data_IF_452726420160
#
_entry.id   IF_452726420160
#
_cell.length_a   1.000
_cell.length_b   1.000
_cell.length_c   1.000
_cell.angle_alpha   90.00
_cell.angle_beta   90.00
_cell.angle_gamma   90.00
#
_symmetry.space_group_name_H-M   'P 1'
#
loop_
_entity.id
_entity.type
_entity.pdbx_description
1 polymer ?
#
# COMPACT_ATOMS: atom_id res chain seq x y z
N UNK A 1 -43.65 51.74 -66.65
CA UNK A 1 -45.34 50.60 -65.59
C UNK A 1 -44.93 51.25 -64.06
N UNK A 2 -45.10 52.49 -64.05
CA UNK A 2 -46.64 52.44 -64.09
C UNK A 2 -47.14 52.07 -62.63
N UNK A 3 -46.80 53.10 -61.64
CA UNK A 3 -47.60 53.80 -60.54
C UNK A 3 -49.00 53.29 -59.87
N UNK A 4 -49.24 53.51 -58.50
CA UNK A 4 -49.46 55.10 -58.13
C UNK A 4 -49.49 54.95 -56.44
N UNK A 5 -48.35 56.21 -55.93
CA UNK A 5 -48.95 57.40 -55.13
C UNK A 5 -49.40 56.88 -54.29
N UNK A 6 -49.68 57.96 -52.65
CA UNK A 6 -49.90 59.08 -52.46
C UNK A 6 -48.87 59.44 -51.28
N UNK A 7 -48.12 60.60 -51.11
CA UNK A 7 -47.46 61.34 -50.08
C UNK A 7 -48.54 62.07 -49.48
N UNK A 8 -48.53 62.27 -48.22
CA UNK A 8 -48.56 63.48 -47.37
C UNK A 8 -47.72 63.08 -45.87
N UNK A 9 -46.77 64.44 -46.15
CA UNK A 9 -45.79 64.81 -45.06
C UNK A 9 -46.67 65.67 -43.84
N UNK A 10 -46.93 65.34 -42.39
CA UNK A 10 -46.97 66.77 -41.60
C UNK A 10 -46.40 66.78 -39.97
N UNK A 11 -45.36 67.63 -39.79
CA UNK A 11 -44.65 67.70 -38.70
C UNK A 11 -45.80 68.18 -38.18
N UNK A 12 -45.82 68.35 -36.61
CA UNK A 12 -46.22 69.08 -35.00
C UNK A 12 -45.26 68.30 -33.84
N UNK A 13 -44.90 69.20 -33.51
CA UNK A 13 -44.38 69.40 -32.52
C UNK A 13 -46.03 69.82 -31.16
N UNK A 14 -45.54 69.01 -30.02
CA UNK A 14 -45.80 69.48 -28.56
C UNK A 14 -46.16 68.59 -27.39
N UNK A 15 -45.04 68.90 -26.43
CA UNK A 15 -44.94 68.33 -25.33
C UNK A 15 -45.73 68.39 -24.61
N UNK A 16 -46.45 67.59 -23.35
CA UNK A 16 -47.03 68.20 -22.37
C UNK A 16 -47.00 66.60 -21.78
N UNK A 17 -46.05 66.95 -20.21
CA UNK A 17 -45.64 66.25 -19.42
C UNK A 17 -47.62 65.80 -18.57
N UNK A 18 -47.79 64.58 -18.09
CA UNK A 18 -48.58 63.83 -17.24
C UNK A 18 -47.68 62.55 -16.60
N UNK A 19 -47.75 63.27 -15.63
CA UNK A 19 -47.31 61.84 -14.31
C UNK A 19 -48.74 60.92 -13.97
N UNK A 20 -48.27 59.96 -14.31
CA UNK A 20 -49.25 59.06 -13.36
C UNK A 20 -48.43 58.08 -12.41
N UNK A 21 -48.40 58.36 -10.89
CA UNK A 21 -47.88 57.63 -10.11
C UNK A 21 -48.74 55.87 -9.95
N UNK A 22 -48.58 55.32 -10.93
CA UNK A 22 -49.05 54.02 -10.64
C UNK A 22 -48.02 53.39 -9.50
N UNK A 23 -48.68 53.53 -7.89
CA UNK A 23 -47.93 52.81 -7.21
C UNK A 23 -47.93 51.32 -7.33
N UNK A 24 -47.15 50.66 -7.67
CA UNK A 24 -46.95 49.33 -8.38
C UNK A 24 -46.69 49.06 -6.48
N UNK A 25 -47.86 48.15 -5.64
CA UNK A 25 -48.16 47.29 -5.08
C UNK A 25 -47.15 45.95 -5.31
N UNK A 26 -45.84 46.27 -4.87
CA UNK A 26 -44.84 45.11 -4.50
C UNK A 26 -45.35 43.75 -3.77
N UNK A 27 -46.24 43.40 -4.29
CA UNK A 27 -46.80 41.77 -4.03
C UNK A 27 -45.14 41.56 -3.80
N UNK A 28 -43.92 41.43 -2.58
CA UNK A 28 -43.23 40.57 -2.66
C UNK A 28 -43.33 39.04 -3.00
N UNK A 29 -44.20 38.51 -3.81
CA UNK A 29 -44.07 37.29 -4.52
C UNK A 29 -42.97 36.74 -4.25
N UNK A 30 -42.36 36.17 -3.05
CA UNK A 30 -41.46 35.48 -2.44
C UNK A 30 -40.98 34.25 -3.88
N UNK A 31 -40.89 34.43 -5.08
CA UNK A 31 -40.26 33.74 -6.55
C UNK A 31 -39.19 32.42 -5.48
N UNK A 32 -39.72 31.76 -4.55
CA UNK A 32 -38.85 30.57 -4.28
C UNK A 32 -39.08 30.23 -5.51
N UNK A 33 -37.70 30.26 -6.37
CA UNK A 33 -37.00 29.35 -7.25
C UNK A 33 -37.12 27.88 -6.84
N UNK A 34 -37.96 27.24 -7.24
CA UNK A 34 -38.19 25.55 -7.06
C UNK A 34 -36.75 25.20 -6.66
N UNK A 35 -35.92 25.11 -5.68
CA UNK A 35 -34.68 24.36 -5.80
C UNK A 35 -34.73 22.79 -5.37
N UNK A 36 -34.66 22.53 -6.55
CA UNK A 36 -34.61 21.07 -6.44
C UNK A 36 -33.28 20.17 -5.93
N UNK A 37 -33.54 19.54 -4.93
CA UNK A 37 -32.96 18.47 -4.31
C UNK A 37 -32.04 17.02 -4.70
N UNK A 38 -30.84 17.42 -5.44
CA UNK A 38 -30.41 16.79 -5.85
C UNK A 38 -29.58 15.44 -5.10
N UNK A 39 -29.46 15.86 -4.17
CA UNK A 39 -28.63 14.96 -2.98
C UNK A 39 -28.68 15.21 -2.16
N UNK A 40 -29.40 14.18 -0.96
CA UNK A 40 -29.05 14.15 0.39
C UNK A 40 -28.78 12.99 1.53
N UNK A 41 -27.67 13.68 2.36
CA UNK A 41 -26.78 12.52 2.90
C UNK A 41 -27.79 12.14 4.15
N UNK A 42 -28.08 11.19 4.57
CA UNK A 42 -28.56 10.51 5.60
C UNK A 42 -27.52 9.61 6.70
N UNK A 43 -27.64 10.04 7.90
CA UNK A 43 -26.71 8.84 8.75
C UNK A 43 -27.91 8.29 10.03
N UNK A 44 -27.86 7.15 9.79
CA UNK A 44 -28.68 6.27 10.61
C UNK A 44 -28.11 5.69 11.49
N UNK A 45 -29.11 5.71 12.51
CA UNK A 45 -28.69 5.73 14.31
C UNK A 45 -28.25 4.03 14.33
N UNK A 46 -29.28 3.21 13.77
CA UNK A 46 -29.51 1.90 13.51
C UNK A 46 -28.67 1.35 12.52
N UNK A 47 -27.66 -0.19 12.92
CA UNK A 47 -26.87 -0.36 11.72
C UNK A 47 -27.85 -1.43 10.55
N UNK A 48 -29.12 -1.65 11.24
CA UNK A 48 -30.00 -2.12 10.55
C UNK A 48 -30.77 -1.45 9.18
N UNK A 49 -30.98 -0.22 9.68
CA UNK A 49 -31.36 0.81 8.52
C UNK A 49 -30.55 1.00 7.39
N UNK A 50 -29.16 0.73 7.65
CA UNK A 50 -28.08 1.15 6.56
C UNK A 50 -28.53 0.08 5.16
N UNK A 51 -28.83 -1.33 5.36
CA UNK A 51 -28.72 -2.33 4.82
C UNK A 51 -30.76 -2.40 4.19
N UNK A 52 -31.08 -1.89 4.85
CA UNK A 52 -32.65 -2.06 4.87
C UNK A 52 -33.33 -0.77 3.62
N UNK A 53 -32.60 0.66 4.01
CA UNK A 53 -33.42 2.03 3.45
C UNK A 53 -32.61 1.99 1.87
N UNK A 54 -31.90 1.60 1.85
CA UNK A 54 -31.34 2.12 0.31
C UNK A 54 -32.02 0.90 -0.32
N UNK A 55 -32.41 -0.37 0.06
CA UNK A 55 -33.49 -0.73 -0.80
C UNK A 55 -34.59 -0.27 -1.06
N UNK A 56 -35.10 -0.45 -0.23
CA UNK A 56 -36.72 0.28 -0.36
C UNK A 56 -36.63 1.87 -1.63
N UNK A 57 -35.86 2.42 -0.75
CA UNK A 57 -35.64 3.14 -1.92
C UNK A 57 -35.22 3.22 -3.38
N UNK A 58 -34.74 2.15 -3.51
CA UNK A 58 -34.04 1.63 -4.93
C UNK A 58 -35.54 1.21 -5.36
N UNK A 59 -36.12 0.32 -4.86
CA UNK A 59 -37.25 -0.70 -5.13
C UNK A 59 -38.48 0.24 -5.36
N UNK A 60 -38.69 1.55 -4.76
CA UNK A 60 -40.04 1.88 -4.45
C UNK A 60 -40.34 3.16 -4.89
N UNK A 61 -39.19 4.15 -5.58
CA UNK A 61 -38.70 5.25 -5.64
C UNK A 61 -37.71 5.21 -7.37
N UNK A 62 -37.96 6.19 -7.62
CA UNK A 62 -36.82 6.72 -9.03
C UNK A 62 -35.89 7.52 -8.50
N UNK A 63 -35.30 7.26 -7.11
CA UNK A 63 -33.99 7.12 -6.21
C UNK A 63 -32.74 6.81 -6.67
N UNK A 64 -32.04 6.70 -6.07
CA UNK A 64 -30.56 5.56 -5.82
C UNK A 64 -30.35 6.47 -4.89
N UNK A 65 -30.44 5.40 -3.47
CA UNK A 65 -29.27 5.43 -2.41
C UNK A 65 -28.29 4.57 -2.65
N UNK A 66 -26.89 5.21 -2.25
CA UNK A 66 -26.09 4.35 -2.06
C UNK A 66 -25.57 4.20 -0.85
N UNK A 67 -24.90 3.52 -0.71
CA UNK A 67 -23.79 3.57 1.10
C UNK A 67 -22.33 3.60 0.68
N UNK A 68 -21.80 4.86 0.84
CA UNK A 68 -20.64 5.27 0.49
C UNK A 68 -19.58 4.16 1.64
N UNK A 69 -19.67 3.55 2.57
CA UNK A 69 -19.18 2.99 3.58
C UNK A 69 -19.08 1.86 3.16
N UNK A 70 -20.09 1.43 3.01
CA UNK A 70 -20.38 -0.33 2.56
C UNK A 70 -19.42 -0.18 1.30
N UNK A 71 -19.78 0.25 0.36
CA UNK A 71 -18.62 0.43 -1.24
C UNK A 71 -17.64 0.24 -1.20
N UNK A 72 -17.03 1.70 0.29
CA UNK A 72 -15.57 1.71 0.03
C UNK A 72 -15.06 0.20 1.04
N UNK A 73 -15.64 0.27 1.85
CA UNK A 73 -15.23 -1.36 2.73
C UNK A 73 -15.40 -2.67 1.62
N UNK A 74 -16.13 -2.57 0.74
CA UNK A 74 -16.17 -3.78 -0.47
C UNK A 74 -14.78 -3.35 -1.28
N UNK A 75 -14.30 -2.62 -1.64
CA UNK A 75 -13.24 -1.83 -2.49
C UNK A 75 -11.95 -2.48 -1.47
N UNK A 76 -11.66 -1.93 -0.22
CA UNK A 76 -10.69 -2.23 0.54
C UNK A 76 -11.02 -4.10 0.91
N UNK A 77 -11.71 -4.71 0.70
CA UNK A 77 -11.92 -6.46 1.07
C UNK A 77 -11.27 -6.59 -0.42
N UNK A 78 -11.81 -6.31 -1.19
CA UNK A 78 -11.23 -7.00 -2.54
C UNK A 78 -9.57 -6.54 -2.94
N UNK A 79 -8.69 -5.59 -2.27
CA UNK A 79 -7.38 -5.28 -2.07
C UNK A 79 -6.80 -6.00 -1.02
N UNK A 80 -7.45 -6.68 0.17
CA UNK A 80 -7.19 -6.83 1.41
C UNK A 80 -6.68 -8.62 0.73
N UNK A 81 -7.33 -9.16 -0.13
CA UNK A 81 -7.47 -10.47 -0.47
C UNK A 81 -6.02 -10.14 -1.53
N UNK A 82 -5.50 -9.51 -2.29
CA UNK A 82 -4.43 -9.08 -2.85
C UNK A 82 -3.50 -9.06 -2.05
N UNK A 83 -2.79 -8.36 -1.07
CA UNK A 83 -2.14 -8.01 -0.23
C UNK A 83 -1.81 -9.46 0.79
N UNK A 84 -2.57 -10.14 1.19
CA UNK A 84 -2.66 -11.16 2.18
C UNK A 84 -2.00 -12.41 1.07
N UNK A 85 -2.20 -12.30 -0.14
CA UNK A 85 -1.58 -13.41 -1.10
C UNK A 85 -0.81 -13.10 -1.19
N UNK A 86 0.04 -11.94 -1.34
CA UNK A 86 1.51 -11.39 -1.37
C UNK A 86 1.91 -11.95 -0.25
N UNK A 87 1.25 -11.21 0.75
CA UNK A 87 2.24 -11.72 2.28
C UNK A 87 2.61 -13.10 2.30
N UNK A 88 1.64 -14.17 2.19
CA UNK A 88 1.94 -15.77 1.95
C UNK A 88 3.00 -15.77 0.97
N UNK A 89 2.93 -15.21 0.05
CA UNK A 89 3.95 -15.72 -0.98
C UNK A 89 5.46 -15.46 -0.35
N UNK A 90 5.61 -14.05 0.34
CA UNK A 90 6.45 -13.75 1.47
C UNK A 90 7.09 -14.36 2.03
N UNK A 91 6.26 -15.39 2.79
CA UNK A 91 6.42 -16.48 4.02
C UNK A 91 6.79 -17.19 3.08
N UNK A 92 6.33 -17.56 1.99
CA UNK A 92 6.93 -19.24 1.09
C UNK A 92 8.52 -18.50 0.92
N UNK A 93 8.74 -17.17 0.38
CA UNK A 93 9.68 -17.29 0.00
C UNK A 93 11.21 -16.74 0.68
N UNK A 94 10.85 -16.46 2.10
CA UNK A 94 11.56 -16.56 3.11
C UNK A 94 11.91 -17.78 3.78
N UNK A 95 11.10 -18.93 3.99
CA UNK A 95 11.07 -20.12 3.98
C UNK A 95 12.27 -20.96 2.74
N UNK A 96 12.20 -20.57 1.89
CA UNK A 96 13.09 -21.18 0.65
C UNK A 96 14.02 -20.48 0.58
N UNK A 97 14.68 -19.64 0.65
CA UNK A 97 15.79 -18.66 0.96
C UNK A 97 16.61 -19.37 2.21
N UNK A 98 15.75 -19.63 3.86
CA UNK A 98 16.11 -19.94 4.49
C UNK A 98 17.01 -21.55 4.27
N UNK A 99 16.07 -22.19 3.54
CA UNK A 99 16.94 -23.61 2.84
C UNK A 99 17.67 -23.31 2.18
N UNK A 100 18.35 -22.39 1.17
CA UNK A 100 18.76 -22.11 0.69
C UNK A 100 20.47 -21.54 1.33
N UNK A 101 20.05 -21.07 1.95
CA UNK A 101 21.32 -20.54 3.29
C UNK A 101 21.87 -21.58 3.92
N UNK A 102 20.64 -22.46 4.38
CA UNK A 102 21.06 -24.11 5.08
C UNK A 102 22.64 -24.44 3.84
N UNK A 103 21.20 -24.76 2.91
CA UNK A 103 22.27 -25.77 1.78
C UNK A 103 23.74 -24.88 1.42
N UNK A 104 23.54 -23.50 1.03
CA UNK A 104 25.10 -23.01 1.25
C UNK A 104 25.98 -23.22 2.19
N UNK A 105 25.54 -23.01 3.58
CA UNK A 105 26.60 -23.34 4.27
C UNK A 105 27.15 -24.50 4.84
N UNK A 106 26.47 -25.37 4.15
CA UNK A 106 26.68 -27.10 4.32
C UNK A 106 27.20 -27.55 3.18
N UNK A 107 27.59 -26.61 1.87
CA UNK A 107 28.24 -27.00 1.20
C UNK A 107 29.88 -26.10 1.27
N UNK A 108 29.74 -25.22 1.85
CA UNK A 108 31.04 -24.48 1.85
C UNK A 108 31.77 -25.12 3.18
N UNK A 109 31.17 -25.74 3.75
CA UNK A 109 31.01 -26.50 4.96
C UNK A 109 32.26 -27.43 4.87
N UNK A 110 31.44 -28.71 3.93
CA UNK A 110 32.09 -29.31 2.95
C UNK A 110 33.31 -28.96 2.07
N UNK A 111 33.60 -27.64 1.29
CA UNK A 111 34.48 -27.63 0.51
C UNK A 111 35.71 -26.74 1.48
N UNK A 112 35.59 -26.06 2.58
CA UNK A 112 36.49 -26.20 3.86
C UNK A 112 36.74 -26.84 4.88
N UNK A 113 36.47 -28.35 4.55
CA UNK A 113 36.40 -29.50 5.66
C UNK A 113 38.28 -29.53 5.92
N UNK A 114 38.69 -29.98 5.03
CA UNK A 114 40.46 -29.51 4.96
C UNK A 114 40.82 -28.37 5.49
N UNK A 115 40.81 -27.15 4.95
CA UNK A 115 41.03 -26.50 6.05
C UNK A 115 41.00 -26.32 7.39
N UNK A 116 39.42 -26.60 7.88
CA UNK A 116 38.91 -26.59 9.00
C UNK A 116 39.89 -27.47 9.95
N UNK A 117 40.13 -28.75 9.52
CA UNK A 117 41.22 -29.87 10.07
C UNK A 117 42.91 -28.88 10.47
N UNK A 118 43.44 -28.51 9.21
CA UNK A 118 44.40 -27.85 9.57
C UNK A 118 44.44 -26.43 10.43
N UNK A 119 43.54 -25.99 10.93
CA UNK A 119 43.02 -24.87 11.75
C UNK A 119 43.30 -25.39 13.18
N UNK A 120 42.42 -26.59 13.00
CA UNK A 120 42.64 -27.63 14.34
C UNK A 120 43.76 -28.35 14.85
N UNK A 121 44.56 -28.54 13.85
CA UNK A 121 45.86 -28.99 14.52
C UNK A 121 46.47 -27.83 15.14
N UNK A 122 46.30 -26.25 14.43
CA UNK A 122 46.56 -25.45 14.85
C UNK A 122 46.74 -25.06 16.52
N UNK A 123 45.82 -25.55 17.24
CA UNK A 123 45.17 -25.69 18.40
C UNK A 123 43.87 -25.22 18.71
N UNK A 124 43.10 -24.96 17.33
CA UNK A 124 41.44 -23.97 17.59
C UNK A 124 40.83 -25.10 18.11
N UNK A 125 39.68 -24.71 18.75
CA UNK A 125 38.80 -25.70 19.34
C UNK A 125 37.66 -25.85 19.05
N UNK A 126 37.09 -26.96 19.17
CA UNK A 126 35.48 -27.67 18.04
C UNK A 126 34.50 -26.26 18.25
N UNK A 127 34.31 -25.87 19.35
CA UNK A 127 33.73 -24.62 19.54
C UNK A 127 33.56 -23.35 18.85
N UNK A 128 35.01 -22.94 18.58
CA UNK A 128 35.44 -22.01 18.12
C UNK A 128 34.91 -22.34 16.14
N UNK A 129 35.23 -23.11 15.83
CA UNK A 129 35.26 -23.76 14.56
C UNK A 129 33.71 -23.35 14.51
N UNK A 130 32.83 -24.07 15.14
CA UNK A 130 31.05 -23.97 15.47
C UNK A 130 30.85 -22.98 15.09
N UNK A 131 31.31 -22.13 16.23
CA UNK A 131 30.50 -20.29 16.90
C UNK A 131 31.47 -19.70 14.92
N UNK A 132 32.42 -20.25 14.47
CA UNK A 132 32.20 -19.14 12.91
C UNK A 132 31.56 -19.58 12.29
N UNK A 133 30.77 -20.45 12.19
CA UNK A 133 29.91 -21.32 11.02
C UNK A 133 28.59 -20.31 11.52
N UNK A 134 28.16 -19.66 12.89
CA UNK A 134 26.92 -19.39 13.42
C UNK A 134 27.32 -17.51 13.15
N UNK A 135 28.69 -17.31 13.12
CA UNK A 135 29.09 -15.47 13.26
C UNK A 135 28.53 -15.59 11.37
N UNK A 136 29.26 -16.21 10.63
CA UNK A 136 28.73 -16.42 8.97
C UNK A 136 27.73 -16.50 8.48
N UNK A 137 26.67 -17.03 9.43
CA UNK A 137 25.11 -16.73 8.91
C UNK A 137 24.77 -16.03 9.12
N UNK A 138 24.88 -15.68 10.75
CA UNK A 138 24.57 -14.24 11.39
C UNK A 138 24.68 -13.25 10.49
N UNK A 139 26.07 -13.18 9.88
CA UNK A 139 26.52 -11.73 9.18
C UNK A 139 25.69 -11.76 7.83
N UNK A 140 25.74 -12.75 6.74
CA UNK A 140 25.07 -13.27 5.84
C UNK A 140 23.32 -12.35 6.17
N UNK A 141 22.57 -12.93 7.38
CA UNK A 141 21.33 -12.98 7.25
C UNK A 141 20.92 -11.31 7.91
N UNK A 142 21.81 -10.92 8.40
CA UNK A 142 21.95 -9.36 9.10
C UNK A 142 22.18 -8.03 7.99
N UNK A 143 23.26 -8.67 7.23
CA UNK A 143 23.61 -7.68 5.78
C UNK A 143 22.42 -8.21 4.76
N UNK A 144 22.04 -9.21 4.72
CA UNK A 144 21.13 -9.47 3.73
C UNK A 144 19.44 -8.43 4.12
N UNK A 145 19.64 -8.66 5.78
CA UNK A 145 18.35 -7.86 6.26
C UNK A 145 18.52 -6.53 6.02
N UNK A 146 19.97 -5.84 5.97
CA UNK A 146 20.05 -4.33 6.05
C UNK A 146 19.70 -3.80 4.27
N UNK A 147 20.24 -4.65 3.14
CA UNK A 147 20.39 -4.38 2.36
C UNK A 147 18.87 -4.62 1.38
N UNK A 148 18.26 -5.78 2.20
CA UNK A 148 16.61 -5.80 1.77
C UNK A 148 15.75 -4.48 2.08
N UNK A 149 16.27 -3.99 3.41
CA UNK A 149 15.76 -2.33 3.61
C UNK A 149 15.93 -1.66 2.99
N UNK A 150 17.27 -1.59 2.60
CA UNK A 150 17.82 -0.22 1.26
C UNK A 150 16.80 -0.65 0.06
N UNK A 151 16.78 -1.64 -0.50
CA UNK A 151 16.19 -1.46 -1.50
C UNK A 151 14.89 -1.18 -1.54
N UNK A 152 14.30 -1.96 -0.02
CA UNK A 152 12.61 -1.65 -0.08
C UNK A 152 12.18 0.27 -0.33
N UNK A 153 12.88 0.43 0.78
CA UNK A 153 13.15 1.83 0.87
C UNK A 153 13.21 2.73 -1.18
N UNK A 154 14.25 2.59 -1.43
CA UNK A 154 14.21 2.43 -2.38
C UNK A 154 13.40 2.58 -3.83
N UNK A 155 13.03 1.23 -3.73
CA UNK A 155 11.34 0.41 -4.32
C UNK A 155 10.23 1.50 -3.84
N UNK A 156 10.02 2.01 -2.60
CA UNK A 156 9.23 3.04 -2.37
C UNK A 156 8.90 4.33 -2.99
N UNK A 157 10.65 4.56 -2.71
CA UNK A 157 10.64 6.38 -3.51
C UNK A 157 10.49 6.01 -4.52
N UNK A 158 10.74 5.19 -5.62
CA UNK A 158 10.87 5.10 -7.15
C UNK A 158 9.36 4.94 -7.65
N UNK A 159 8.30 3.58 -6.63
CA UNK A 159 6.90 3.53 -6.73
C UNK A 159 6.53 5.26 -6.44
N UNK A 160 6.47 5.71 -5.21
CA UNK A 160 6.22 7.23 -4.92
C UNK A 160 6.42 8.42 -5.79
N UNK A 161 7.27 8.54 -6.59
CA UNK A 161 8.01 9.16 -7.58
C UNK A 161 7.06 9.11 -8.94
N UNK A 162 6.39 8.11 -9.03
CA UNK A 162 5.78 7.44 -10.09
C UNK A 162 4.43 7.79 -10.18
N UNK A 163 4.09 8.02 -9.04
CA UNK A 163 2.38 8.14 -8.64
C UNK A 163 2.28 9.62 -8.03
N UNK A 164 3.13 10.47 -8.19
CA UNK A 164 2.99 11.85 -7.65
C UNK A 164 2.62 12.52 -8.48
N UNK A 165 2.20 12.49 -9.68
CA UNK A 165 1.48 12.96 -10.53
C UNK A 165 0.09 12.68 -10.33
N UNK A 166 -0.30 11.95 -9.57
CA UNK A 166 -1.43 11.09 -9.57
C UNK A 166 -2.21 11.32 -8.22
N UNK A 167 -1.48 11.35 -6.87
CA UNK A 167 -2.03 10.86 -6.33
C UNK A 167 -1.81 11.92 -4.69
N UNK A 168 -0.77 13.14 -4.86
CA UNK A 168 -0.24 13.67 -4.34
C UNK A 168 -0.06 12.89 -2.89
N UNK A 169 0.84 11.84 -2.56
CA UNK A 169 0.67 11.12 -1.21
C UNK A 169 2.16 10.76 -1.17
N UNK A 170 2.79 11.63 -0.20
CA UNK A 170 4.09 11.32 0.44
C UNK A 170 4.18 10.05 0.71
N UNK A 171 4.98 8.94 0.31
CA UNK A 171 5.59 8.28 1.30
C UNK A 171 6.55 7.81 1.56
N UNK A 172 7.28 8.94 2.22
CA UNK A 172 8.11 9.35 2.57
C UNK A 172 8.32 9.50 3.57
N UNK A 173 8.21 7.63 4.61
CA UNK A 173 8.54 8.05 6.04
C UNK A 173 9.65 7.39 6.40
N UNK A 174 10.37 8.13 6.17
CA UNK A 174 12.14 7.33 7.00
C UNK A 174 12.25 6.67 8.22
N UNK A 175 10.56 6.93 8.79
CA UNK A 175 10.82 6.38 10.02
C UNK A 175 11.00 4.87 10.40
N UNK A 176 11.28 4.17 11.92
CA UNK A 176 11.88 2.70 11.62
C UNK A 176 10.53 2.43 12.07
N UNK A 177 9.67 1.50 11.38
CA UNK A 177 8.95 0.56 11.64
C UNK A 177 8.81 -0.26 12.71
N UNK A 178 7.88 -0.63 13.47
CA UNK A 178 7.98 -1.26 14.50
C UNK A 178 7.76 -2.91 13.65
N UNK A 179 7.60 -3.00 12.76
CA UNK A 179 7.22 -3.99 11.63
C UNK A 179 8.85 -4.69 11.13
N UNK A 180 9.47 -3.89 10.80
CA UNK A 180 11.45 -3.61 10.55
C UNK A 180 12.43 -4.64 11.38
N UNK A 181 11.74 -3.92 12.74
CA UNK A 181 12.27 -4.72 14.30
C UNK A 181 12.11 -5.90 14.34
N UNK A 182 10.53 -6.49 14.11
CA UNK A 182 10.16 -7.75 13.75
C UNK A 182 11.35 -8.76 12.75
N UNK A 183 11.14 -8.29 11.60
CA UNK A 183 11.97 -8.51 10.59
C UNK A 183 13.28 -9.23 10.85
N UNK A 184 13.55 -7.97 11.32
CA UNK A 184 15.20 -8.25 11.85
C UNK A 184 15.36 -9.08 12.78
N UNK A 185 14.54 -9.58 14.37
CA UNK A 185 14.20 -10.52 15.37
C UNK A 185 14.04 -11.83 14.03
N UNK A 186 13.25 -11.99 13.17
CA UNK A 186 12.95 -12.99 12.13
C UNK A 186 14.29 -13.26 11.49
N UNK A 187 14.85 -12.67 10.84
CA UNK A 187 16.18 -12.78 10.09
C UNK A 187 17.48 -13.82 11.36
N UNK A 188 17.79 -12.92 12.11
CA UNK A 188 18.92 -13.08 12.84
C UNK A 188 18.26 -14.80 13.42
N UNK A 189 16.85 -14.83 13.31
CA UNK A 189 16.36 -16.46 14.01
C UNK A 189 16.75 -17.58 12.56
N UNK A 190 16.50 -16.66 11.27
CA UNK A 190 16.52 -18.21 10.59
C UNK A 190 17.78 -18.32 10.07
N UNK A 191 18.88 -17.01 10.68
CA UNK A 191 20.29 -17.61 10.22
C UNK A 191 21.02 -18.15 11.55
N UNK A 192 20.00 -18.26 12.35
CA UNK A 192 20.72 -19.42 13.50
C UNK A 192 19.90 -20.67 13.32
N UNK A 193 19.27 -20.75 13.09
CA UNK A 193 18.55 -22.13 12.42
C UNK A 193 18.65 -22.71 11.34
N UNK A 194 19.19 -22.01 10.52
CA UNK A 194 19.56 -22.58 9.16
C UNK A 194 21.32 -23.00 9.20
N UNK A 195 22.07 -22.13 10.54
CA UNK A 195 23.62 -22.88 10.86
C UNK A 195 23.37 -23.92 11.94
N UNK A 196 22.48 -23.89 12.61
CA UNK A 196 22.46 -25.76 13.93
C UNK A 196 23.00 -26.70 12.94
N UNK A 197 22.25 -27.40 12.13
CA UNK A 197 23.33 -28.82 11.62
C UNK A 197 24.49 -28.41 10.95
N UNK A 198 24.79 -27.48 9.99
CA UNK A 198 26.13 -27.36 9.60
C UNK A 198 27.20 -27.06 10.99
N UNK A 199 26.71 -26.44 12.17
CA UNK A 199 27.47 -26.08 13.03
C UNK A 199 27.87 -27.22 14.13
N UNK A 200 26.81 -27.99 13.64
CA UNK A 200 26.53 -28.91 14.87
C UNK A 200 27.56 -30.53 14.07
N UNK A 201 27.89 -30.73 12.83
CA UNK A 201 28.74 -31.20 12.32
C UNK A 201 29.89 -31.04 12.70
N UNK A 202 30.37 -29.94 12.17
CA UNK A 202 32.12 -29.41 12.55
C UNK A 202 32.29 -29.40 14.06
N UNK A 203 31.58 -29.55 14.75
CA UNK A 203 31.70 -29.82 16.39
C UNK A 203 32.69 -30.90 16.45
N UNK A 204 31.20 -32.12 15.61
CA UNK A 204 31.98 -33.64 16.09
C UNK A 204 32.57 -33.76 14.76
N UNK A 205 33.54 -32.95 14.15
CA UNK A 205 34.64 -33.16 12.33
C UNK A 205 35.51 -34.12 13.32
N UNK A 206 36.11 -35.44 13.18
CA UNK A 206 37.01 -36.08 13.17
C UNK A 206 38.28 -35.82 12.51
N UNK A 207 39.64 -35.17 12.98
CA UNK A 207 40.96 -34.86 12.25
C UNK A 207 41.00 -35.64 11.49
N UNK A 208 41.64 -36.64 12.57
CA UNK A 208 42.38 -38.13 11.76
C UNK A 208 41.90 -38.89 10.83
N UNK A 209 40.86 -38.95 10.43
CA UNK A 209 39.59 -39.40 9.56
C UNK A 209 40.24 -38.45 8.55
N UNK A 210 40.00 -37.09 8.62
CA UNK A 210 39.69 -35.96 7.28
C UNK A 210 40.96 -35.75 6.81
N UNK A 211 42.30 -35.87 7.84
CA UNK A 211 43.56 -35.67 6.91
C UNK A 211 44.24 -37.17 6.32
N UNK A 212 43.55 -37.90 6.70
CA UNK A 212 43.59 -39.46 6.09
C UNK A 212 43.47 -39.66 4.54
N UNK A 213 41.93 -39.32 4.41
CA UNK A 213 41.35 -39.61 3.32
C UNK A 213 41.58 -38.60 1.82
N UNK A 214 42.26 -37.59 2.43
CA UNK A 214 43.09 -36.95 1.53
C UNK A 214 44.62 -36.90 1.11
#
# INVERSE_FOLDING_TARGET
>A
DHDDEHDHDDEHDHDDEHDHDDEHDHDDEHDHDDKEITAMLIKFKSPMNIIQFPRQINEDTNLQAAVPSYEISRLFKLFGFGIETLTYLAYLIIIVSGFSLFINLFNSMRERRYEMALIRTLGSSRRQLSMMIVFESLILTTAGFFIGLLVSRLGVMFVSSLMEESLNYNLNSFGILKEELWLLGLSIFIGLISSIIPALQVYNLNISETLADE
#
